data_IF_110721248556
#
_entry.id   IF_110721248556
#
_cell.length_a   1.000
_cell.length_b   1.000
_cell.length_c   1.000
_cell.angle_alpha   90.00
_cell.angle_beta   90.00
_cell.angle_gamma   90.00
#
_symmetry.space_group_name_H-M   'P 1'
#
loop_
_entity.id
_entity.type
_entity.pdbx_description
1 polymer ?
#
# COMPACT_ATOMS: atom_id res chain seq x y z
N UNK A 1 11.48 -14.71 22.28
CA UNK A 1 10.93 -14.18 22.03
C UNK A 1 10.76 -13.28 23.33
N UNK A 2 11.08 -12.11 23.81
CA UNK A 2 10.78 -11.60 25.51
C UNK A 2 9.36 -11.13 25.44
N UNK A 3 8.38 -11.47 26.05
CA UNK A 3 7.06 -10.61 26.38
C UNK A 3 6.85 -9.09 25.91
N UNK A 4 7.95 -8.14 26.34
CA UNK A 4 7.99 -7.21 25.73
C UNK A 4 7.66 -7.13 24.09
N UNK A 5 8.74 -7.92 23.84
CA UNK A 5 8.76 -7.95 21.75
C UNK A 5 7.26 -8.56 21.18
N UNK A 6 6.86 -9.58 21.87
CA UNK A 6 5.10 -9.57 21.58
C UNK A 6 4.34 -8.93 21.75
N UNK A 7 4.51 -7.85 22.89
CA UNK A 7 4.12 -6.73 23.11
C UNK A 7 3.99 -5.99 22.00
N UNK A 8 5.17 -5.36 21.76
CA UNK A 8 5.50 -4.46 20.36
C UNK A 8 4.62 -5.25 19.35
N UNK A 9 5.14 -6.43 18.62
CA UNK A 9 4.00 -7.03 17.48
C UNK A 9 3.03 -6.82 17.50
N UNK A 10 2.08 -7.40 18.70
CA UNK A 10 0.40 -6.64 18.79
C UNK A 10 0.15 -5.62 18.17
N UNK A 11 1.23 -4.56 18.75
CA UNK A 11 1.02 -2.82 18.97
C UNK A 11 1.42 -2.40 16.95
N UNK A 12 2.26 -3.30 16.60
CA UNK A 12 2.07 -3.11 15.55
C UNK A 12 1.18 -3.86 14.60
N UNK A 13 0.86 -4.71 14.67
CA UNK A 13 -0.21 -5.37 13.91
C UNK A 13 -1.46 -4.55 13.82
N UNK A 14 -1.74 -4.31 15.17
CA UNK A 14 -3.02 -3.00 15.27
C UNK A 14 -2.55 -1.67 14.29
N UNK A 15 -1.20 -1.22 14.42
CA UNK A 15 -1.08 -0.17 13.25
C UNK A 15 -1.39 -0.82 11.93
N UNK A 16 -0.73 -2.06 11.33
CA UNK A 16 -0.95 -2.24 10.33
C UNK A 16 -2.23 -2.39 9.94
N UNK A 17 -3.11 -3.27 10.83
CA UNK A 17 -4.67 -3.47 10.67
C UNK A 17 -5.19 -2.18 10.51
N UNK A 18 -4.91 -1.07 10.78
CA UNK A 18 -5.39 0.63 10.45
C UNK A 18 -4.93 0.80 9.18
N UNK A 19 -3.92 0.58 9.03
CA UNK A 19 -3.46 0.91 8.02
C UNK A 19 -4.04 0.22 6.38
N UNK A 20 -4.34 -1.32 6.79
CA UNK A 20 -5.16 -2.03 5.66
C UNK A 20 -6.40 -1.59 5.71
N UNK A 21 -6.97 -0.85 6.28
CA UNK A 21 -8.68 -0.64 6.41
C UNK A 21 -8.56 0.74 6.31
N UNK A 22 -7.91 1.60 6.53
CA UNK A 22 -8.31 2.76 6.71
C UNK A 22 -7.22 3.36 5.54
N UNK A 23 -6.52 2.76 4.61
CA UNK A 23 -5.34 3.46 3.36
C UNK A 23 -5.55 4.78 2.53
N UNK A 24 -6.80 4.74 2.22
CA UNK A 24 -7.73 6.16 2.12
C UNK A 24 -7.54 7.50 2.34
N UNK A 25 -7.60 7.50 3.44
CA UNK A 25 -7.33 7.87 4.62
C UNK A 25 -6.83 8.72 4.64
N UNK A 26 -6.81 10.64 5.11
CA UNK A 26 -5.21 10.81 5.30
C UNK A 26 -4.31 10.57 6.58
N UNK A 27 -3.94 8.99 6.45
CA UNK A 27 -3.33 8.81 7.35
C UNK A 27 -1.38 9.37 7.41
N UNK A 28 -0.73 9.17 8.27
CA UNK A 28 0.27 9.93 8.74
C UNK A 28 0.85 8.95 9.80
N UNK A 29 2.16 9.11 9.97
CA UNK A 29 3.05 8.42 10.50
C UNK A 29 2.73 8.70 12.04
N UNK A 30 2.64 9.43 12.63
CA UNK A 30 2.46 10.12 14.05
C UNK A 30 0.85 9.79 14.17
N UNK A 31 0.18 9.04 13.21
CA UNK A 31 -1.29 8.79 13.62
C UNK A 31 -1.23 7.44 14.14
N UNK A 32 -0.46 6.33 12.76
CA UNK A 32 -0.13 5.42 12.52
C UNK A 32 0.68 4.96 14.38
N UNK A 33 1.68 5.65 14.08
CA UNK A 33 2.05 5.66 15.79
C UNK A 33 1.29 5.49 17.00
N UNK A 34 0.51 6.40 16.69
CA UNK A 34 -0.55 6.04 18.46
C UNK A 34 -1.36 5.18 18.13
N UNK A 35 -1.74 4.67 17.07
CA UNK A 35 -2.55 3.53 16.65
C UNK A 35 -1.53 2.23 17.76
N UNK A 36 -0.58 2.12 17.36
CA UNK A 36 0.83 1.49 17.78
C UNK A 36 1.22 1.64 19.48
N UNK A 37 0.51 2.90 20.15
CA UNK A 37 1.33 3.05 21.00
C UNK A 37 2.60 3.58 21.47
N UNK A 38 3.10 4.11 20.71
CA UNK A 38 4.63 4.23 20.61
C UNK A 38 4.83 5.73 19.65
N UNK A 39 6.12 6.07 20.00
CA UNK A 39 6.54 7.17 19.08
C UNK A 39 6.42 7.07 18.01
N UNK A 40 6.45 8.33 16.93
CA UNK A 40 7.13 7.89 15.52
C UNK A 40 7.85 7.17 15.08
N UNK A 41 9.12 8.22 15.85
CA UNK A 41 10.78 7.38 15.67
C UNK A 41 10.27 5.80 16.23
N UNK A 42 10.26 5.42 17.61
CA UNK A 42 9.86 4.43 17.86
C UNK A 42 9.36 3.63 16.92
N UNK A 43 8.29 3.63 16.71
CA UNK A 43 7.30 3.03 15.83
C UNK A 43 7.87 2.42 14.37
N UNK A 44 8.25 3.80 13.71
CA UNK A 44 9.13 3.74 12.44
C UNK A 44 10.18 2.28 12.64
N UNK A 45 10.66 2.85 13.08
CA UNK A 45 12.20 1.52 13.62
C UNK A 45 11.57 -0.02 13.92
N UNK A 46 10.40 0.15 14.57
CA UNK A 46 9.80 -1.54 14.95
C UNK A 46 9.35 -1.96 13.45
N UNK A 47 8.26 -1.16 12.82
CA UNK A 47 7.70 -1.39 12.38
C UNK A 47 8.34 -1.69 11.02
N UNK A 48 9.37 -1.46 10.72
CA UNK A 48 10.31 -1.33 9.53
C UNK A 48 11.01 -3.02 9.93
N UNK A 49 11.69 -3.31 11.42
CA UNK A 49 12.29 -4.28 11.87
C UNK A 49 11.31 -5.71 11.58
N UNK A 50 10.19 -5.77 11.95
CA UNK A 50 8.43 -6.83 11.69
C UNK A 50 8.46 -6.92 10.61
N UNK A 51 8.09 -6.07 9.72
CA UNK A 51 7.80 -6.02 8.10
C UNK A 51 8.09 -5.64 6.86
N UNK A 52 9.78 -5.20 7.33
CA UNK A 52 11.19 -5.53 5.94
C UNK A 52 10.82 -3.91 5.32
N UNK A 53 9.55 -3.01 6.01
CA UNK A 53 9.42 -1.93 4.98
C UNK A 53 8.98 -0.71 5.95
N UNK A 54 9.12 0.54 5.89
CA UNK A 54 8.74 1.46 6.87
C UNK A 54 7.43 1.85 6.36
N UNK A 55 6.63 2.34 7.63
CA UNK A 55 5.20 2.70 7.76
C UNK A 55 4.51 3.42 6.41
N UNK A 56 5.08 4.54 5.93
CA UNK A 56 5.08 4.90 4.97
C UNK A 56 4.82 4.38 3.22
N UNK A 57 6.10 3.35 3.34
CA UNK A 57 6.34 2.67 2.32
C UNK A 57 4.91 1.85 2.06
N UNK A 58 4.54 0.86 3.31
CA UNK A 58 3.76 -0.03 3.47
C UNK A 58 2.23 0.50 2.90
N UNK A 59 1.64 1.78 3.51
CA UNK A 59 0.46 2.65 3.21
C UNK A 59 0.31 3.05 1.52
N UNK A 60 1.78 3.38 0.95
CA UNK A 60 1.66 3.65 -0.54
C UNK A 60 1.63 2.78 -1.02
N UNK A 61 2.13 1.35 -0.72
CA UNK A 61 1.89 -0.34 -1.73
C UNK A 61 0.56 -0.37 -1.32
N UNK A 62 -0.41 -0.12 -0.44
CA UNK A 62 -1.83 -0.55 -0.13
C UNK A 62 -2.68 0.47 -0.81
N UNK A 63 -2.44 1.91 -1.09
CA UNK A 63 -3.06 2.57 -2.05
C UNK A 63 -2.76 2.13 -3.68
N UNK A 64 -1.48 2.23 -4.25
CA UNK A 64 -1.32 1.75 -5.70
C UNK A 64 -2.09 0.13 -6.01
N UNK A 65 -2.17 -0.91 -4.86
CA UNK A 65 -2.94 -2.14 -5.13
C UNK A 65 -4.08 -1.59 -5.31
N UNK A 66 -5.17 -1.02 -4.46
CA UNK A 66 -6.32 -0.86 -4.92
C UNK A 66 -6.45 0.63 -6.13
N UNK A 67 -5.39 1.22 -6.30
CA UNK A 67 -5.73 2.06 -8.03
C UNK A 67 -5.37 1.02 -8.98
N UNK A 68 -4.65 0.29 -8.40
CA UNK A 68 -4.45 -0.66 -9.82
C UNK A 68 -6.00 -1.84 -10.04
N UNK A 69 -6.57 -1.31 -9.12
CA UNK A 69 -7.83 -2.42 -9.63
C UNK A 69 -9.05 -1.12 -9.90
N UNK A 70 -9.09 -0.07 -9.77
CA UNK A 70 -9.68 1.03 -9.99
C UNK A 70 -9.61 1.58 -11.49
N UNK A 71 -7.89 1.07 -11.62
CA UNK A 71 -7.69 2.24 -12.98
C UNK A 71 -7.87 0.58 -14.48
N UNK A 72 -8.36 -0.78 -13.80
CA UNK A 72 -8.60 -1.61 -14.14
C UNK A 72 -10.30 -1.42 -14.75
N UNK A 73 -10.85 -1.06 -13.78
CA UNK A 73 -12.47 -0.85 -13.68
C UNK A 73 -12.85 0.55 -14.73
N UNK A 74 -11.45 1.01 -15.77
CA UNK A 74 -11.86 2.35 -16.10
C UNK A 74 -11.64 3.81 -15.58
N UNK A 75 -11.94 3.62 -14.20
CA UNK A 75 -11.43 5.38 -13.78
C UNK A 75 -10.18 5.68 -14.22
N UNK A 76 -10.60 7.10 -13.96
CA UNK A 76 -9.37 8.08 -14.59
C UNK A 76 -7.97 8.39 -13.55
N UNK A 77 -6.91 8.11 -14.21
CA UNK A 77 -5.52 8.42 -13.15
C UNK A 77 -5.96 9.39 -12.54
N UNK A 78 -6.63 10.62 -12.43
CA UNK A 78 -6.73 11.50 -11.53
C UNK A 78 -7.77 10.98 -10.25
N UNK A 79 -8.60 10.49 -11.24
CA UNK A 79 -9.61 10.15 -9.68
C UNK A 79 -9.09 8.86 -9.19
N UNK A 80 -8.22 8.14 -9.68
CA UNK A 80 -7.72 7.31 -9.08
C UNK A 80 -6.85 7.26 -8.11
N UNK A 81 -5.82 8.35 -8.53
CA UNK A 81 -5.29 8.63 -7.44
C UNK A 81 -5.86 9.07 -6.05
N UNK A 82 -7.17 10.48 -6.19
CA UNK A 82 -7.46 10.58 -4.85
C UNK A 82 -8.54 10.17 -4.22
N UNK A 83 -9.30 8.88 -4.72
CA UNK A 83 -9.98 8.05 -4.25
C UNK A 83 -8.96 7.23 -3.66
N UNK A 84 -7.41 6.38 -3.76
CA UNK A 84 -7.03 5.96 -3.08
C UNK A 84 -6.32 6.97 -1.69
N UNK A 85 -6.39 8.24 -1.80
CA UNK A 85 -6.04 8.99 -0.56
C UNK A 85 -4.66 9.69 -0.67
N UNK A 86 -4.16 9.38 -1.92
CA UNK A 86 -3.11 10.72 -2.67
C UNK A 86 -3.87 11.65 -2.79
N UNK A 87 -2.89 12.77 -2.85
CA UNK A 87 -3.11 14.45 -2.58
C UNK A 87 -1.99 14.76 -3.94
N UNK A 88 -1.20 14.35 -4.47
CA UNK A 88 0.06 14.59 -5.37
C UNK A 88 0.13 13.56 -6.40
N UNK A 89 -0.57 14.02 -7.63
CA UNK A 89 -1.13 13.31 -8.83
C UNK A 89 1.05 13.03 -9.20
N UNK A 90 1.69 13.94 -9.16
CA UNK A 90 3.29 13.03 -9.42
C UNK A 90 3.71 12.25 -8.62
N UNK A 91 3.79 12.45 -7.44
CA UNK A 91 3.95 11.60 -6.46
C UNK A 91 3.67 10.14 -6.40
N UNK A 92 1.92 10.56 -6.70
CA UNK A 92 1.58 9.09 -6.83
C UNK A 92 1.92 8.39 -8.42
N UNK A 93 2.32 9.01 -9.43
CA UNK A 93 2.54 8.63 -10.30
C UNK A 93 3.88 8.12 -10.58
N UNK A 94 4.91 8.89 -9.84
CA UNK A 94 6.24 8.26 -9.88
C UNK A 94 6.05 7.24 -8.62
N UNK A 95 5.68 6.63 -7.78
CA UNK A 95 5.46 5.54 -6.83
C UNK A 95 4.38 4.21 -7.81
N UNK A 96 3.50 4.65 -8.75
CA UNK A 96 2.91 4.04 -8.97
C UNK A 96 3.95 3.18 -9.84
N UNK A 97 4.69 3.93 -10.82
CA UNK A 97 5.73 3.18 -11.88
C UNK A 97 6.57 3.03 -10.95
N UNK A 98 7.29 3.09 -10.50
CA UNK A 98 8.07 2.32 -9.23
C UNK A 98 7.81 0.87 -9.15
N UNK A 99 6.54 0.85 -8.09
CA UNK A 99 6.07 -0.21 -7.49
C UNK A 99 5.89 -1.28 -8.72
N UNK A 100 4.98 -0.51 -9.70
CA UNK A 100 4.31 -1.30 -11.15
C UNK A 100 4.95 -1.75 -12.04
N UNK A 101 6.29 -0.91 -12.66
CA UNK A 101 6.77 -1.08 -13.79
C UNK A 101 6.40 -0.40 -14.80
N UNK A 102 5.10 0.74 -14.66
CA UNK A 102 4.27 1.01 -15.73
C UNK A 102 3.92 2.34 -15.30
N UNK A 103 3.71 3.07 -15.94
CA UNK A 103 2.98 4.52 -15.52
C UNK A 103 1.24 4.22 -15.44
N UNK A 104 0.22 4.53 -14.52
CA UNK A 104 -0.93 4.94 -14.61
C UNK A 104 -1.47 4.81 -15.76
N UNK A 105 -1.04 5.41 -16.66
CA UNK A 105 -1.83 5.79 -18.13
C UNK A 105 -1.48 4.70 -19.19
N UNK A 106 -0.40 3.99 -18.75
CA UNK A 106 -0.20 2.63 -19.16
C UNK A 106 -0.96 1.81 -18.92
N UNK A 107 -0.85 1.63 -17.50
CA UNK A 107 -1.97 0.30 -16.78
C UNK A 107 -3.09 0.63 -17.58
N UNK A 108 -3.51 1.57 -17.42
CA UNK A 108 -5.01 1.62 -17.76
C UNK A 108 -5.67 1.23 -19.09
N UNK A 109 -4.26 2.19 -19.94
CA UNK A 109 -5.16 1.67 -21.38
C UNK A 109 -4.40 0.28 -21.50
N UNK A 110 -3.69 -0.59 -20.99
CA UNK A 110 -3.18 -1.83 -21.35
C UNK A 110 -4.73 -2.94 -21.34
N UNK A 111 -4.73 -4.12 -22.17
CA UNK A 111 -5.64 -5.34 -22.20
C UNK A 111 -6.20 -5.77 -21.07
N UNK A 112 -6.66 -5.71 -19.76
CA UNK A 112 -6.74 -6.82 -18.90
C UNK A 112 -7.59 -7.85 -18.97
N UNK A 113 -8.56 -8.26 -20.10
CA UNK A 113 -9.47 -9.07 -20.03
C UNK A 113 -8.86 -10.36 -19.61
N UNK A 114 -7.53 -10.97 -19.71
CA UNK A 114 -7.22 -11.83 -19.65
C UNK A 114 -7.15 -12.16 -17.97
N UNK A 115 -7.78 -10.78 -17.33
CA UNK A 115 -8.18 -11.28 -16.21
C UNK A 115 -9.33 -11.69 -15.74
N UNK A 116 -10.49 -11.02 -16.02
CA UNK A 116 -11.56 -10.99 -15.98
C UNK A 116 -11.96 -12.02 -15.10
N UNK A 117 -11.67 -13.46 -16.01
CA UNK A 117 -11.99 -14.78 -15.73
C UNK A 117 -11.32 -14.89 -14.55
N UNK A 118 -10.39 -14.91 -13.69
CA UNK A 118 -9.61 -15.43 -12.87
C UNK A 118 -10.14 -15.03 -11.25
N UNK A 119 -10.41 -16.09 -10.63
CA UNK A 119 -10.63 -15.43 -8.89
C UNK A 119 -9.96 -14.30 -8.46
N UNK A 120 -10.51 -13.78 -8.16
CA UNK A 120 -10.09 -12.57 -7.02
C UNK A 120 -8.42 -12.68 -6.68
N UNK A 121 -8.32 -13.87 -5.85
CA UNK A 121 -7.07 -14.28 -4.68
C UNK A 121 -6.24 -14.51 -5.84
N UNK A 122 -6.63 -14.88 -6.70
CA UNK A 122 -5.27 -15.62 -8.24
C UNK A 122 -5.03 -13.86 -8.70
N UNK A 123 -5.90 -13.35 -9.55
CA UNK A 123 -5.47 -11.75 -9.93
C UNK A 123 -5.16 -10.87 -8.67
N UNK A 124 -5.72 -10.83 -7.54
CA UNK A 124 -4.73 -10.37 -7.20
C UNK A 124 -3.09 -10.98 -6.46
N UNK A 125 -2.83 -12.00 -6.95
CA UNK A 125 -1.38 -12.44 -6.70
C UNK A 125 -0.75 -12.05 -7.80
N UNK A 126 -1.34 -12.36 -9.10
CA UNK A 126 -0.84 -11.71 -10.21
C UNK A 126 -0.43 -10.36 -10.64
N UNK A 127 -1.45 -9.10 -9.75
CA UNK A 127 -1.01 -8.22 -10.12
C UNK A 127 -0.30 -7.03 -8.58
N UNK A 128 -0.28 -8.10 -7.99
CA UNK A 128 0.24 -7.34 -6.12
C UNK A 128 1.88 -7.36 -6.88
N UNK A 129 2.35 -6.35 -6.36
CA UNK A 129 4.02 -6.08 -5.90
C UNK A 129 4.69 -6.95 -5.54
N UNK A 130 5.77 -7.31 -5.89
CA UNK A 130 6.41 -8.55 -4.75
C UNK A 130 7.87 -7.67 -3.99
N UNK A 131 7.41 -7.96 -2.26
CA UNK A 131 8.42 -7.23 -1.72
C UNK A 131 9.85 -7.09 -1.86
N UNK A 132 10.04 -8.51 -2.62
CA UNK A 132 11.49 -8.49 -2.59
C UNK A 132 12.25 -8.09 -4.16
N UNK A 133 10.96 -7.37 -5.16
CA UNK A 133 11.50 -7.06 -6.28
C UNK A 133 10.93 -5.62 -5.96
N UNK A 134 12.22 -4.48 -7.37
CA UNK A 134 11.96 -3.24 -7.23
C UNK A 134 10.61 -3.11 -8.20
N UNK A 135 10.43 -4.14 -8.82
CA UNK A 135 9.66 -3.94 -9.73
C UNK A 135 8.79 -5.86 -9.87
N UNK A 136 7.72 -5.73 -10.21
CA UNK A 136 6.78 -6.57 -10.16
C UNK A 136 6.50 -7.07 -12.39
#
# INVERSE_FOLDING_TARGET
>A
MTPEEIADLAHLRRARDLIDRDHALPLDVPAMARAALMSPGHFSRKFRAAYGETPYSYLMTRRIERAKALLRLGMSVTDACFAVGCTSLGSFSSRFTEIVGETPSQYRARDHRDLEGVPSCVSMIGTRPRRNRVTV
#
